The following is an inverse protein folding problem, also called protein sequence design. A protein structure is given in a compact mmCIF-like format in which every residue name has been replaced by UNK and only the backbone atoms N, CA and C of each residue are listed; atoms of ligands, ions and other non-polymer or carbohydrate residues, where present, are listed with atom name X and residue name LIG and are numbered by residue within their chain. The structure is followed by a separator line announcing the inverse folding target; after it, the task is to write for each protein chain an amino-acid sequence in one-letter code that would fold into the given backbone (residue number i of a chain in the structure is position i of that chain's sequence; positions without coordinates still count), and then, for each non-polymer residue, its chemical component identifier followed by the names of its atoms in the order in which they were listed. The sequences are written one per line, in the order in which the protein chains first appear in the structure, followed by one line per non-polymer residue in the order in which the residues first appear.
data_IF_159361189280
#
_entry.id   IF_159361189280
#
_cell.length_a   1.000
_cell.length_b   1.000
_cell.length_c   1.000
_cell.angle_alpha   90.00
_cell.angle_beta   90.00
_cell.angle_gamma   90.00
#
_symmetry.space_group_name_H-M   'P 1'
#
loop_
_entity.id
_entity.type
_entity.pdbx_description
1 polymer ?
#
# COMPACT_ATOMS: atom_id res chain seq x y z
N UNK A 1 -23.10 12.39 13.46
CA UNK A 1 -24.76 11.49 13.32
C UNK A 1 -23.93 10.46 12.46
N UNK A 2 -23.28 10.55 11.47
CA UNK A 2 -22.70 9.11 10.98
C UNK A 2 -21.96 7.96 11.77
N UNK A 3 -21.34 8.29 12.43
CA UNK A 3 -20.81 6.64 13.66
C UNK A 3 -22.23 6.06 14.39
N UNK A 4 -22.81 7.32 14.71
CA UNK A 4 -24.09 6.37 15.55
C UNK A 4 -25.30 5.70 14.56
N UNK A 5 -24.89 6.35 13.10
CA UNK A 5 -25.88 5.38 12.14
C UNK A 5 -25.00 4.09 12.08
N UNK A 6 -23.83 4.07 12.17
CA UNK A 6 -22.56 2.69 11.29
C UNK A 6 -23.42 1.62 12.42
N UNK A 7 -23.05 2.14 13.85
CA UNK A 7 -23.60 1.32 15.30
C UNK A 7 -24.39 1.08 14.76
N UNK A 8 -25.51 1.39 14.37
CA UNK A 8 -26.95 0.88 14.36
C UNK A 8 -26.89 -0.18 12.79
N UNK A 9 -25.98 0.52 12.04
CA UNK A 9 -26.33 -1.02 10.87
C UNK A 9 -25.64 -1.95 11.44
N UNK A 10 -24.26 -2.27 12.51
CA UNK A 10 -23.72 -2.83 13.04
C UNK A 10 -24.51 -3.63 13.50
N UNK A 11 -25.16 -3.55 14.55
CA UNK A 11 -26.04 -4.27 15.74
C UNK A 11 -27.56 -4.51 15.24
N UNK A 12 -28.23 -4.05 14.30
CA UNK A 12 -29.07 -4.34 13.18
C UNK A 12 -28.70 -5.65 12.41
N UNK A 13 -27.61 -5.69 11.82
CA UNK A 13 -27.01 -6.60 11.08
C UNK A 13 -26.07 -8.05 12.03
N UNK A 14 -25.98 -7.89 13.12
CA UNK A 14 -25.42 -8.73 14.22
C UNK A 14 -23.92 -8.62 13.73
N UNK A 15 -23.16 -7.41 12.95
CA UNK A 15 -21.94 -7.82 12.50
C UNK A 15 -20.92 -8.16 14.13
N UNK A 16 -20.21 -9.09 13.32
CA UNK A 16 -18.91 -9.52 14.68
C UNK A 16 -17.38 -8.71 14.29
N UNK A 17 -17.12 -8.88 13.48
CA UNK A 17 -16.04 -8.62 12.70
C UNK A 17 -16.35 -7.22 11.63
N UNK A 18 -15.11 -6.54 11.69
CA UNK A 18 -15.25 -4.65 10.86
C UNK A 18 -14.00 -5.39 9.97
N UNK A 19 -14.09 -5.05 8.62
CA UNK A 19 -12.79 -5.23 8.09
C UNK A 19 -12.57 -3.86 7.32
N UNK A 20 -12.39 -2.80 7.65
CA UNK A 20 -11.88 -1.67 7.35
C UNK A 20 -10.75 -1.89 5.83
N UNK A 21 -11.45 -1.81 4.69
CA UNK A 21 -10.52 -1.42 3.45
C UNK A 21 -11.48 -0.31 2.52
N UNK A 22 -12.03 0.62 3.02
CA UNK A 22 -12.01 2.35 2.34
C UNK A 22 -11.10 2.76 3.00
N UNK A 23 -10.30 2.48 1.53
CA UNK A 23 -8.82 3.54 1.08
C UNK A 23 -8.73 3.92 -0.23
N UNK A 24 -8.20 5.37 -0.35
CA UNK A 24 -7.91 5.98 -1.46
C UNK A 24 -6.23 5.27 -1.86
N UNK A 25 -6.10 4.44 -2.57
CA UNK A 25 -5.19 4.11 -3.01
C UNK A 25 -4.63 4.58 -3.83
N UNK A 26 -4.82 5.43 -4.27
CA UNK A 26 -4.16 6.39 -5.69
C UNK A 26 -4.27 7.81 -5.21
N UNK A 27 -3.26 8.83 -5.89
CA UNK A 27 -3.46 10.01 -5.52
C UNK A 27 -4.51 10.39 -6.21
N UNK A 28 -4.92 11.39 -5.43
CA UNK A 28 -6.04 12.62 -5.78
C UNK A 28 -5.91 13.69 -5.66
N UNK A 29 -6.77 14.20 -6.46
CA UNK A 29 -6.04 16.15 -6.47
C UNK A 29 -7.46 16.63 -5.33
N UNK A 30 -7.95 16.34 -5.14
CA UNK A 30 -9.01 17.11 -3.71
C UNK A 30 -8.57 16.39 -2.62
N UNK A 31 -7.39 16.56 -1.99
CA UNK A 31 -6.69 16.26 -0.67
C UNK A 31 -7.92 16.36 0.32
N UNK A 32 -8.26 17.07 -0.03
CA UNK A 32 -9.32 17.89 1.59
C UNK A 32 -10.90 16.38 1.52
N UNK A 33 -11.44 16.39 0.44
CA UNK A 33 -12.03 15.24 0.10
C UNK A 33 -11.56 13.93 0.90
N UNK A 34 -9.94 13.71 0.27
CA UNK A 34 -9.33 12.31 0.32
C UNK A 34 -8.83 12.10 2.27
N UNK A 35 -8.59 13.34 2.86
CA UNK A 35 -8.36 13.27 4.09
C UNK A 35 -9.78 13.23 5.32
N UNK A 36 -10.94 13.72 4.61
CA UNK A 36 -12.27 13.07 5.45
C UNK A 36 -13.12 11.88 5.00
N UNK A 37 -12.90 11.37 3.80
CA UNK A 37 -13.38 9.97 3.61
C UNK A 37 -12.23 9.42 4.47
N UNK A 38 -10.99 9.58 4.37
CA UNK A 38 -9.75 8.51 5.05
C UNK A 38 -9.70 8.39 6.64
N UNK A 39 -9.46 9.87 7.16
CA UNK A 39 -9.27 10.11 8.67
C UNK A 39 -10.39 10.23 9.09
N UNK A 40 -11.17 11.28 9.14
CA UNK A 40 -12.97 11.34 9.68
C UNK A 40 -13.71 10.22 9.36
N UNK A 41 -13.76 9.57 8.52
CA UNK A 41 -14.09 8.59 8.15
C UNK A 41 -13.32 6.58 8.93
N UNK A 42 -12.39 6.67 8.71
CA UNK A 42 -12.11 5.88 9.57
C UNK A 42 -12.21 6.37 11.20
N UNK A 43 -12.30 7.34 11.64
CA UNK A 43 -12.70 7.77 13.28
C UNK A 43 -14.49 7.58 13.28
N UNK A 44 -14.91 7.73 12.44
CA UNK A 44 -16.16 7.59 12.57
C UNK A 44 -16.81 5.72 12.57
N UNK A 45 -16.21 4.94 11.91
CA UNK A 45 -16.12 3.54 11.97
C UNK A 45 -15.78 3.08 12.87
N UNK A 46 -14.20 3.23 13.62
CA UNK A 46 -13.79 2.94 15.16
C UNK A 46 -14.67 3.44 16.15
N UNK A 47 -15.35 4.51 16.17
CA UNK A 47 -15.81 4.72 17.27
C UNK A 47 -17.80 4.12 17.24
N UNK A 48 -17.91 3.42 15.92
CA UNK A 48 -18.92 2.81 15.44
C UNK A 48 -18.75 1.51 15.53
N UNK A 49 -17.56 0.57 15.94
CA UNK A 49 -17.09 -0.69 16.13
C UNK A 49 -17.25 -0.38 18.06
N UNK A 50 -16.37 0.46 18.37
CA UNK A 50 -16.52 0.31 19.84
C UNK A 50 -17.62 0.38 20.40
N UNK A 51 -19.13 1.42 20.17
CA UNK A 51 -20.44 1.30 20.23
C UNK A 51 -21.70 0.04 20.03
N UNK A 52 -20.73 -0.73 19.02
CA UNK A 52 -21.40 -1.82 19.03
C UNK A 52 -20.91 -2.64 19.33
N UNK A 53 -19.42 -2.95 20.21
CA UNK A 53 -18.72 -3.88 21.02
C UNK A 53 -18.48 -5.15 19.95
N UNK A 54 -17.59 -4.35 18.78
CA UNK A 54 -16.86 -5.54 18.16
C UNK A 54 -16.22 -6.10 18.44
N UNK A 55 -16.41 -7.79 18.64
CA UNK A 55 -14.97 -8.36 18.90
C UNK A 55 -13.20 -8.87 18.14
N UNK A 56 -13.98 -7.93 16.93
CA UNK A 56 -12.72 -7.82 16.16
C UNK A 56 -12.66 -6.91 14.84
N UNK A 57 -12.10 -6.24 14.68
CA UNK A 57 -11.52 -4.86 13.56
C UNK A 57 -10.29 -5.06 12.85
N UNK A 58 -10.46 -5.57 11.61
CA UNK A 58 -8.85 -5.45 10.83
C UNK A 58 -9.08 -4.49 9.97
N UNK A 59 -7.50 -3.61 9.60
CA UNK A 59 -7.14 -2.86 9.30
C UNK A 59 -6.36 -3.01 7.93
N UNK A 60 -7.01 -2.72 6.66
CA UNK A 60 -5.91 -2.43 5.88
C UNK A 60 -4.75 -1.42 5.89
N UNK A 61 -3.40 -1.72 6.24
CA UNK A 61 -2.86 -0.60 6.18
C UNK A 61 -1.93 -0.57 5.26
N UNK A 62 -0.91 0.01 4.43
CA UNK A 62 0.11 0.19 3.77
C UNK A 62 1.65 0.17 4.30
N UNK A 63 2.58 -0.01 3.44
CA UNK A 63 4.23 -0.15 3.81
C UNK A 63 4.40 1.13 4.11
N UNK A 64 3.55 1.46 2.85
CA UNK A 64 4.17 2.90 2.53
C UNK A 64 4.31 4.04 4.01
N UNK A 65 3.55 3.87 4.81
CA UNK A 65 3.53 4.56 6.47
C UNK A 65 5.01 4.09 6.78
N UNK A 66 5.37 3.76 6.53
CA UNK A 66 7.09 3.29 7.16
C UNK A 66 8.04 4.71 6.67
N UNK A 67 7.43 5.06 5.35
CA UNK A 67 8.01 6.19 4.84
C UNK A 67 9.60 5.86 3.89
N UNK A 68 9.56 6.31 2.73
CA UNK A 68 11.01 5.79 1.78
C UNK A 68 11.88 7.06 2.32
N UNK A 69 13.15 6.45 3.08
CA UNK A 69 13.82 7.31 3.77
C UNK A 69 15.24 6.88 3.48
N UNK A 70 16.32 8.01 3.08
CA UNK A 70 17.94 7.22 3.19
C UNK A 70 18.27 6.00 4.19
N UNK A 71 17.86 6.58 5.38
CA UNK A 71 18.07 5.89 6.92
C UNK A 71 17.48 4.63 6.67
N UNK A 72 16.41 4.01 5.99
CA UNK A 72 15.53 2.83 6.23
C UNK A 72 17.15 1.79 5.99
N UNK A 73 16.65 0.83 7.62
CA UNK A 73 17.13 -0.52 7.24
C UNK A 73 16.85 -1.26 6.06
N UNK A 74 17.53 -2.28 5.64
CA UNK A 74 17.39 -3.01 4.37
C UNK A 74 15.53 -3.66 4.48
N UNK A 75 15.30 -3.90 5.90
CA UNK A 75 14.35 -4.73 6.16
C UNK A 75 13.27 -3.98 7.14
N UNK A 76 12.12 -3.42 6.88
CA UNK A 76 11.53 -2.21 8.22
C UNK A 76 10.68 -4.01 8.35
N UNK A 77 11.07 -3.99 9.85
CA UNK A 77 9.78 -4.94 10.54
C UNK A 77 8.61 -4.14 11.26
N UNK A 78 7.72 -4.97 11.96
CA UNK A 78 6.51 -3.86 12.24
C UNK A 78 7.04 -3.11 13.69
N UNK A 79 7.85 -2.83 14.22
CA UNK A 79 8.32 -2.24 15.23
C UNK A 79 8.64 -0.88 14.70
N UNK A 80 9.40 -0.88 13.39
CA UNK A 80 9.81 0.66 12.83
C UNK A 80 8.37 1.39 13.09
N UNK A 81 9.37 3.06 13.56
CA UNK A 81 7.98 3.74 13.34
C UNK A 81 8.17 4.40 12.48
N UNK A 82 6.16 4.58 12.17
CA UNK A 82 5.86 5.07 11.41
C UNK A 82 5.74 6.57 11.01
N UNK A 83 6.90 6.69 10.12
CA UNK A 83 7.51 7.71 9.76
C UNK A 83 6.88 8.71 8.37
N UNK A 84 6.07 8.07 7.58
CA UNK A 84 6.00 8.47 6.55
C UNK A 84 6.60 9.22 5.65
N UNK A 85 6.32 10.34 4.60
CA UNK A 85 6.61 11.20 3.83
C UNK A 85 6.94 12.53 3.69
N UNK A 86 7.73 13.38 4.20
CA UNK A 86 7.85 14.58 4.34
C UNK A 86 6.54 15.55 2.45
N UNK A 87 5.43 15.77 2.82
CA UNK A 87 4.61 16.69 2.24
C UNK A 87 4.36 15.89 1.06
N UNK A 88 3.52 15.06 1.35
CA UNK A 88 2.51 14.03 0.60
C UNK A 88 0.93 13.39 1.99
N UNK A 89 0.41 14.34 1.43
CA UNK A 89 -0.82 14.27 2.26
C UNK A 89 -1.25 12.66 1.98
N UNK A 90 -1.47 12.19 0.82
CA UNK A 90 -1.91 10.54 1.31
C UNK A 90 -0.92 9.82 2.00
N UNK A 91 0.40 9.64 2.06
CA UNK A 91 1.21 8.98 3.21
C UNK A 91 0.73 9.68 4.36
N UNK A 92 0.42 11.05 4.69
CA UNK A 92 0.19 11.67 5.95
C UNK A 92 -1.11 10.71 6.48
N UNK A 93 -2.19 10.78 5.58
CA UNK A 93 -3.54 10.00 6.04
C UNK A 93 -3.37 9.07 6.42
N UNK A 94 -2.55 8.01 5.66
CA UNK A 94 -2.30 6.91 5.69
C UNK A 94 -1.63 6.31 7.43
N UNK A 95 -0.66 7.60 7.66
CA UNK A 95 0.02 7.39 8.61
C UNK A 95 -1.12 7.86 10.26
N UNK A 96 -1.78 8.58 9.81
CA UNK A 96 -2.95 9.01 10.92
C UNK A 96 -3.90 8.16 11.02
N UNK A 97 -4.31 7.12 10.06
CA UNK A 97 -5.53 6.17 10.07
C UNK A 97 -4.81 5.42 11.04
N UNK A 98 -3.69 5.01 11.14
CA UNK A 98 -2.85 3.70 11.51
C UNK A 98 -2.27 4.11 13.09
N UNK A 99 -2.28 5.76 13.14
CA UNK A 99 -2.12 5.97 14.66
C UNK A 99 -3.51 6.18 15.51
N UNK A 100 -4.83 6.39 14.80
CA UNK A 100 -5.70 6.44 14.82
C UNK A 100 -6.64 5.04 15.84
N UNK A 101 -6.23 4.26 14.98
CA UNK A 101 -6.06 2.15 15.17
C UNK A 101 -5.46 1.83 16.47
N UNK A 102 -4.47 2.35 16.43
CA UNK A 102 -3.48 2.11 17.38
C UNK A 102 -3.94 2.46 18.85
N UNK A 103 -4.32 4.03 19.03
CA UNK A 103 -5.47 4.14 20.09
C UNK A 103 -6.79 3.56 20.41
N UNK A 104 -7.17 3.16 19.47
CA UNK A 104 -8.48 2.33 19.75
C UNK A 104 -8.42 1.21 19.98
N UNK A 105 -7.26 0.53 19.34
CA UNK A 105 -6.36 -0.83 20.10
C UNK A 105 -6.25 -1.10 21.46
N UNK A 106 -5.33 0.29 21.91
CA UNK A 106 -5.31 0.59 23.70
C UNK A 106 -6.18 0.93 24.43
N UNK A 107 -7.53 1.49 23.90
CA UNK A 107 -8.69 1.78 24.20
C UNK A 107 -9.54 0.96 24.66
N UNK A 108 -9.56 -0.43 23.95
CA UNK A 108 -10.47 -1.58 23.86
C UNK A 108 -9.67 -3.04 23.51
N UNK A 109 -9.20 -3.79 25.02
CA UNK A 109 -8.05 -4.41 24.59
C UNK A 109 -8.97 -5.67 24.60
N UNK A 110 -10.32 -5.91 24.80
CA UNK A 110 -10.95 -6.25 24.40
C UNK A 110 -11.51 -6.90 22.94
N UNK A 111 -11.48 -5.97 22.33
CA UNK A 111 -11.40 -6.30 20.96
C UNK A 111 -9.89 -6.77 20.18
N UNK A 112 -9.61 -7.35 19.38
CA UNK A 112 -9.26 -8.03 18.39
C UNK A 112 -8.68 -6.54 17.17
N UNK A 113 -8.00 -6.25 17.77
CA UNK A 113 -7.23 -5.10 16.28
C UNK A 113 -5.87 -5.73 15.78
N UNK A 114 -6.39 -5.89 14.43
CA UNK A 114 -4.71 -6.36 13.54
C UNK A 114 -5.17 -5.55 12.55
N UNK A 115 -3.52 -5.18 11.96
CA UNK A 115 -2.90 -4.15 11.01
C UNK A 115 -2.40 -4.96 10.16
N UNK A 116 -3.03 -4.93 8.65
CA UNK A 116 -2.52 -5.70 7.91
C UNK A 116 -1.76 -4.46 6.51
N UNK A 117 -0.56 -4.62 7.02
CA UNK A 117 0.30 -3.50 6.53
C UNK A 117 0.86 -4.08 4.72
N UNK A 118 0.38 -3.59 3.82
CA UNK A 118 0.26 -4.44 2.65
C UNK A 118 1.52 -3.72 1.89
N UNK A 119 2.15 -4.73 1.21
CA UNK A 119 3.49 -4.05 0.00
C UNK A 119 2.63 -3.41 -1.50
N UNK A 120 3.37 -3.40 -2.06
CA UNK A 120 2.94 -2.63 -3.16
C UNK A 120 1.87 -3.87 -3.72
N UNK A 121 0.66 -3.67 -4.15
CA UNK A 121 -0.17 -4.92 -4.71
C UNK A 121 -0.12 -4.16 -6.02
N UNK A 122 -0.02 -5.42 -7.05
CA UNK A 122 0.20 -5.42 -8.62
C UNK A 122 -0.84 -6.17 -8.45
N UNK A 123 -1.97 -5.06 -9.79
CA UNK A 123 -2.68 -6.38 -10.45
C UNK A 123 -3.20 -5.03 -11.61
N UNK A 124 -3.61 -5.64 -12.58
CA UNK A 124 -4.75 -4.69 -13.66
C UNK A 124 -5.74 -3.99 -13.37
N UNK A 125 -6.41 -4.47 -12.13
CA UNK A 125 -7.68 -4.24 -11.32
C UNK A 125 -7.81 -2.87 -11.01
N UNK A 126 -6.34 -3.29 -9.66
CA UNK A 126 -5.77 -1.96 -9.05
C UNK A 126 -5.48 -0.92 -9.53
N UNK A 127 -6.23 0.16 -9.10
CA UNK A 127 -5.02 1.53 -9.51
C UNK A 127 -4.61 1.89 -8.49
N UNK A 128 -3.61 2.52 -8.57
CA UNK A 128 -2.21 2.99 -7.26
C UNK A 128 -1.01 3.50 -8.16
N UNK A 129 -0.18 4.05 -7.29
CA UNK A 129 0.87 4.79 -7.91
C UNK A 129 1.93 3.74 -8.37
N UNK A 130 2.13 2.51 -8.14
CA UNK A 130 3.27 1.80 -8.84
C UNK A 130 2.98 1.06 -10.00
N UNK A 131 1.18 0.53 -9.67
CA UNK A 131 0.77 0.12 -11.29
C UNK A 131 1.25 0.86 -11.85
N UNK A 132 0.28 2.35 -11.77
CA UNK A 132 0.61 2.87 -13.17
C UNK A 132 1.88 3.63 -13.48
N UNK A 133 2.88 3.78 -12.96
CA UNK A 133 4.07 3.77 -13.28
C UNK A 133 4.50 2.83 -14.05
N UNK A 134 4.16 1.55 -13.71
CA UNK A 134 4.87 0.21 -14.57
C UNK A 134 4.02 0.14 -15.49
N UNK A 135 2.64 0.63 -15.74
CA UNK A 135 1.80 0.35 -17.09
C UNK A 135 2.37 0.91 -17.81
N UNK A 136 3.00 2.61 -17.76
CA UNK A 136 3.76 3.28 -18.63
C UNK A 136 4.56 2.90 -19.23
N UNK A 137 4.57 3.20 -20.91
CA UNK A 137 5.74 3.08 -21.89
C UNK A 137 7.26 3.23 -21.40
N UNK A 138 7.33 4.73 -21.01
CA UNK A 138 7.90 5.58 -20.57
C UNK A 138 8.26 5.76 -18.93
N UNK A 139 8.47 4.95 -18.59
CA UNK A 139 8.82 5.28 -16.36
C UNK A 139 9.94 6.30 -16.26
N UNK A 140 9.59 6.98 -15.99
CA UNK A 140 10.22 8.24 -15.53
C UNK A 140 10.81 7.83 -14.23
N UNK A 141 12.33 7.72 -13.45
CA UNK A 141 13.00 7.74 -12.89
C UNK A 141 13.83 8.35 -12.02
N UNK A 142 14.22 8.56 -10.80
CA UNK A 142 15.32 9.36 -10.44
C UNK A 142 16.73 9.12 -10.31
N UNK A 143 17.22 10.08 -11.21
CA UNK A 143 18.95 9.95 -12.04
C UNK A 143 19.72 9.34 -10.77
N UNK A 144 20.65 8.47 -10.70
CA UNK A 144 21.59 8.21 -9.67
C UNK A 144 21.03 6.75 -8.62
N UNK A 145 19.00 6.59 -8.68
CA UNK A 145 18.58 5.91 -7.15
C UNK A 145 18.24 4.65 -8.70
N UNK A 146 18.45 3.46 -7.40
CA UNK A 146 17.29 1.97 -7.88
C UNK A 146 17.16 1.46 -7.04
N UNK A 147 16.08 1.59 -6.12
CA UNK A 147 15.53 1.19 -5.38
C UNK A 147 14.87 -0.55 -5.57
N UNK A 148 15.32 -0.85 -4.59
CA UNK A 148 14.70 -2.59 -4.28
C UNK A 148 12.99 -2.52 -3.81
N UNK A 149 12.25 -2.86 -4.83
CA UNK A 149 11.09 -3.31 -4.79
C UNK A 149 10.50 -4.34 -4.20
N UNK A 150 9.64 -4.84 -3.83
CA UNK A 150 8.89 -5.57 -3.49
C UNK A 150 6.74 -5.67 -4.02
N UNK A 151 6.36 -6.60 -4.83
CA UNK A 151 5.58 -6.60 -5.17
C UNK A 151 4.36 -7.83 -4.56
N UNK A 152 3.59 -7.15 -4.41
CA UNK A 152 2.44 -8.38 -3.59
C UNK A 152 1.01 -8.47 -4.55
N UNK A 153 0.97 -9.57 -5.38
CA UNK A 153 -0.05 -10.22 -6.02
C UNK A 153 -1.63 -9.71 -5.16
N UNK A 154 -2.59 -9.83 -6.20
CA UNK A 154 -3.72 -9.16 -4.98
C UNK A 154 -4.52 -10.34 -4.30
N UNK A 155 -4.43 -11.45 -5.26
CA UNK A 155 -5.09 -12.47 -4.33
C UNK A 155 -4.27 -12.69 -3.03
N UNK A 156 -3.03 -12.43 -3.14
CA UNK A 156 -1.87 -12.93 -1.73
C UNK A 156 -2.36 -11.85 -0.78
N UNK A 157 -2.83 -10.48 -0.90
CA UNK A 157 -3.42 -9.75 -0.06
C UNK A 157 -4.68 -9.84 0.59
N UNK A 158 -5.67 -10.22 -0.69
CA UNK A 158 -7.15 -11.47 0.03
C UNK A 158 -6.79 -12.47 1.01
N UNK A 159 -5.68 -13.18 0.30
CA UNK A 159 -5.55 -14.26 1.38
C UNK A 159 -5.18 -14.18 3.18
N UNK A 160 -4.35 -13.09 3.25
CA UNK A 160 -3.73 -12.33 4.18
C UNK A 160 -5.20 -11.75 4.88
N UNK A 161 -6.14 -11.04 4.34
CA UNK A 161 -7.31 -10.56 4.23
C UNK A 161 -8.07 -11.81 5.18
N UNK A 162 -8.40 -12.76 4.63
CA UNK A 162 -9.14 -14.14 5.32
C UNK A 162 -8.16 -14.94 5.73
N UNK A 163 -7.12 -14.58 5.90
CA UNK A 163 -6.64 -15.35 7.45
C UNK A 163 -6.62 -14.62 8.68
N UNK A 164 -6.74 -13.12 8.85
CA UNK A 164 -6.96 -12.21 9.36
C UNK A 164 -8.43 -12.35 10.34
N UNK A 165 -9.63 -12.78 9.33
CA UNK A 165 -10.67 -12.65 9.68
C UNK A 165 -10.87 -13.98 11.03
N UNK A 166 -10.57 -15.32 9.89
CA UNK A 166 -10.40 -16.35 10.60
C UNK A 166 -9.84 -16.59 11.70
N UNK A 167 -8.65 -15.86 11.93
CA UNK A 167 -7.75 -16.15 13.46
C UNK A 167 -7.89 -14.97 14.04
N UNK A 168 -6.92 -14.78 14.98
CA UNK A 168 -7.03 -13.74 16.26
C UNK A 168 -5.32 -13.30 16.04
N UNK A 169 -5.04 -12.15 15.48
CA UNK A 169 -4.14 -11.51 15.34
C UNK A 169 -3.64 -10.29 16.07
N UNK A 170 -3.52 -9.87 17.01
CA UNK A 170 -3.51 -8.65 17.69
C UNK A 170 -2.24 -8.16 17.35
N UNK A 171 -2.24 -6.79 16.94
CA UNK A 171 -0.99 -6.37 16.20
C UNK A 171 -0.89 -5.52 14.62
N UNK A 172 -0.23 -5.47 14.55
CA UNK A 172 0.46 -5.02 12.96
C UNK A 172 1.35 -6.05 12.24
N UNK A 173 0.81 -6.25 11.23
CA UNK A 173 1.72 -7.51 10.15
C UNK A 173 1.68 -7.15 9.29
N UNK A 174 3.01 -7.09 8.46
CA UNK A 174 3.34 -6.56 7.09
C UNK A 174 3.40 -7.84 6.34
N UNK A 175 2.60 -7.55 5.31
CA UNK A 175 1.94 -8.85 3.96
C UNK A 175 2.78 -8.38 3.29
N UNK A 176 3.72 -9.08 2.51
CA UNK A 176 4.55 -9.20 1.51
C UNK A 176 5.06 -10.54 0.95
N UNK A 177 5.43 -10.47 -0.47
CA UNK A 177 5.61 -11.56 -1.23
C UNK A 177 7.39 -11.98 -1.17
N UNK A 178 7.73 -12.80 -1.31
CA UNK A 178 9.28 -13.78 -1.51
C UNK A 178 10.30 -12.74 -2.58
N UNK A 179 11.21 -12.47 -2.45
CA UNK A 179 11.92 -12.15 -3.25
C UNK A 179 11.74 -10.08 -3.56
N UNK A 180 12.85 -9.86 -4.06
CA UNK A 180 13.27 -8.04 -3.71
C UNK A 180 13.48 -7.90 -5.81
N UNK A 181 13.20 -6.69 -6.05
CA UNK A 181 13.96 -6.64 -7.94
C UNK A 181 14.14 -4.70 -7.67
N UNK A 182 15.16 -4.72 -8.14
CA UNK A 182 15.56 -2.98 -8.69
C UNK A 182 14.60 -2.59 -9.42
N UNK A 183 13.89 -1.39 -9.10
CA UNK A 183 13.30 -0.98 -10.22
C UNK A 183 13.51 -0.72 -11.55
N UNK A 184 14.69 -0.55 -11.56
CA UNK A 184 15.12 -0.51 -13.46
C UNK A 184 15.06 -2.07 -14.17
N UNK A 185 14.93 -2.85 -13.05
CA UNK A 185 14.57 -4.39 -13.72
C UNK A 185 13.33 -4.78 -14.07
N UNK A 186 12.54 -4.34 -13.01
CA UNK A 186 10.99 -4.27 -12.99
C UNK A 186 10.67 -3.85 -14.31
N UNK A 187 11.56 -2.13 -14.64
CA UNK A 187 10.77 -1.90 -16.05
C UNK A 187 10.71 -2.28 -16.92
N UNK A 188 12.59 -3.23 -17.30
CA UNK A 188 13.14 -4.20 -18.04
C UNK A 188 12.16 -5.12 -18.19
N UNK A 189 11.69 -6.04 -17.17
CA UNK A 189 11.06 -7.25 -17.37
C UNK A 189 9.70 -6.73 -18.09
N UNK A 190 9.32 -5.34 -18.37
CA UNK A 190 7.79 -4.76 -18.66
C UNK A 190 7.67 -4.70 -20.22
N UNK A 191 9.42 -4.96 -20.89
CA UNK A 191 9.56 -3.97 -22.26
C UNK A 191 9.70 -2.58 -21.96
N UNK A 192 9.63 -1.94 -20.99
CA UNK A 192 9.54 -0.39 -20.31
C UNK A 192 10.76 -0.07 -21.07
N UNK A 193 10.77 1.43 -21.50
CA UNK A 193 11.66 2.74 -21.15
C UNK A 193 12.25 3.23 -20.02
N UNK A 194 13.40 3.31 -19.30
CA UNK A 194 13.42 4.46 -18.26
C UNK A 194 13.87 5.60 -18.82
N UNK A 195 13.07 7.15 -18.10
CA UNK A 195 13.50 8.23 -18.65
C UNK A 195 14.24 8.88 -17.07
N UNK A 196 15.53 8.62 -16.80
CA UNK A 196 16.54 8.79 -15.56
C UNK A 196 16.20 10.48 -15.75
N UNK A 197 15.56 11.52 -14.44
CA UNK A 197 15.28 12.90 -14.36
C UNK A 197 16.27 12.93 -12.91
N UNK A 198 16.80 14.00 -13.31
CA UNK A 198 17.64 14.72 -12.06
C UNK A 198 16.13 15.10 -11.09
N UNK A 199 16.51 14.85 -9.96
CA UNK A 199 15.77 15.08 -8.63
C UNK A 199 14.73 16.70 -8.80
N UNK A 200 15.39 17.35 -9.09
CA UNK A 200 15.13 19.08 -9.45
C UNK A 200 14.62 19.17 -10.41
N UNK A 201 13.94 18.09 -11.58
CA UNK A 201 12.86 18.08 -12.38
C UNK A 201 12.22 17.53 -11.72
N UNK A 202 12.57 16.60 -11.18
CA UNK A 202 10.94 15.54 -10.70
C UNK A 202 10.39 16.92 -9.91
N UNK A 203 10.95 17.32 -8.85
CA UNK A 203 9.87 18.32 -7.99
C UNK A 203 9.36 19.77 -8.56
N UNK A 204 10.05 19.68 -9.99
CA UNK A 204 9.67 21.15 -10.57
C UNK A 204 8.12 20.86 -11.88
N UNK A 205 8.89 19.56 -12.58
CA UNK A 205 7.87 19.30 -13.51
C UNK A 205 7.22 18.77 -12.78
N UNK A 206 7.27 17.51 -11.67
CA UNK A 206 6.22 16.88 -11.29
C UNK A 206 5.21 18.03 -10.55
N UNK A 207 5.46 18.97 -9.79
CA UNK A 207 4.07 19.75 -9.72
C UNK A 207 3.45 20.75 -11.04
N UNK A 208 4.15 21.08 -12.06
CA UNK A 208 3.55 21.66 -12.76
C UNK A 208 2.59 20.55 -13.84
N UNK A 209 3.04 19.28 -13.74
CA UNK A 209 2.24 18.22 -14.45
C UNK A 209 1.48 17.76 -13.61
N UNK A 210 1.00 17.93 -12.25
CA UNK A 210 0.03 17.44 -11.45
C UNK A 210 -1.21 18.78 -11.36
N UNK A 211 -0.40 19.97 -11.65
CA UNK A 211 -1.72 20.99 -11.43
C UNK A 211 -2.25 20.53 -12.83
N UNK A 212 -1.44 20.39 -13.92
CA UNK A 212 -2.50 20.44 -15.08
C UNK A 212 -2.72 18.53 -15.29
N UNK A 213 -2.65 18.05 -14.64
CA UNK A 213 -3.31 16.56 -14.60
C UNK A 213 -3.26 15.60 -15.52
N UNK A 214 -1.90 16.42 -16.03
CA UNK A 214 -0.98 15.16 -17.30
C UNK A 214 0.13 14.65 -16.58
N UNK A 215 0.18 14.19 -14.90
CA UNK A 215 1.08 13.43 -15.05
C UNK A 215 0.53 12.53 -13.51
N UNK A 216 -0.37 11.50 -13.38
CA UNK A 216 -0.63 10.45 -12.64
C UNK A 216 -0.31 10.01 -11.43
N UNK A 217 1.30 10.31 -11.30
CA UNK A 217 2.23 10.68 -10.37
C UNK A 217 2.23 11.87 -9.69
N UNK A 218 1.96 11.98 -8.33
CA UNK A 218 2.41 13.14 -7.24
C UNK A 218 4.05 13.27 -6.96
N UNK A 219 4.41 14.59 -7.13
CA UNK A 219 5.85 14.83 -6.85
C UNK A 219 6.03 14.26 -4.99
N UNK A 220 5.19 14.35 -4.87
CA UNK A 220 5.36 14.08 -2.72
C UNK A 220 5.73 12.39 -3.01
N UNK A 221 5.57 11.73 -3.86
CA UNK A 221 6.29 10.08 -3.82
C UNK A 221 7.22 9.84 -4.41
N UNK A 222 7.63 10.66 -5.11
CA UNK A 222 9.23 11.12 -5.48
C UNK A 222 10.15 10.19 -4.76
N UNK A 223 10.43 10.38 -3.54
CA UNK A 223 11.19 9.53 -2.61
C UNK A 223 11.12 8.16 -2.53
N UNK A 224 9.89 7.39 -3.00
CA UNK A 224 9.23 6.16 -2.89
C UNK A 224 10.09 5.37 -4.30
N UNK A 225 10.49 6.35 -4.78
CA UNK A 225 11.69 5.90 -6.14
C UNK A 225 12.81 6.44 -6.51
N UNK A 226 13.41 6.75 -4.86
CA UNK A 226 14.91 6.72 -4.31
C UNK A 226 15.66 6.08 -3.56
N UNK A 227 14.62 5.82 -2.51
CA UNK A 227 14.94 4.63 -1.44
C UNK A 227 14.04 3.73 -1.17
N UNK A 228 14.69 3.02 -0.67
CA UNK A 228 14.34 1.50 -0.22
C UNK A 228 12.98 2.26 0.98
N UNK A 229 12.18 1.38 0.83
CA UNK A 229 10.82 0.77 2.06
C UNK A 229 10.84 -0.81 2.19
N UNK A 230 11.56 -1.79 1.66
CA UNK A 230 11.01 -3.24 2.00
C UNK A 230 10.68 -3.80 3.51
N UNK A 231 9.56 -4.25 3.68
CA UNK A 231 9.13 -4.72 4.89
C UNK A 231 9.14 -6.26 4.71
N UNK A 232 9.87 -6.20 6.15
CA UNK A 232 10.45 -8.31 6.20
C UNK A 232 8.83 -8.44 6.64
N UNK A 233 8.52 -9.87 5.87
CA UNK A 233 6.85 -10.30 6.42
C UNK A 233 7.25 -11.44 7.31
N UNK A 234 8.27 -11.62 8.01
CA UNK A 234 8.58 -12.76 8.82
C UNK A 234 7.68 -12.70 9.95
N UNK A 235 6.69 -11.93 10.41
CA UNK A 235 5.84 -11.93 11.58
C UNK A 235 4.79 -12.92 11.05
N UNK A 236 3.62 -12.32 9.69
CA UNK A 236 2.85 -12.86 9.15
C UNK A 236 3.22 -14.35 8.70
N UNK A 237 4.48 -14.93 8.60
CA UNK A 237 4.83 -16.04 8.25
C UNK A 237 4.75 -16.87 9.84
N UNK A 238 4.97 -16.47 10.14
CA UNK A 238 5.81 -17.11 11.81
C UNK A 238 4.38 -17.24 12.39
N UNK A 239 3.37 -16.52 12.61
CA UNK A 239 1.88 -16.09 13.50
C UNK A 239 1.12 -16.41 12.86
N UNK A 240 0.96 -15.95 11.81
CA UNK A 240 -0.56 -15.92 10.94
C UNK A 240 -0.66 -16.76 9.91
N UNK A 241 0.61 -18.08 9.31
CA UNK A 241 1.25 -19.19 8.44
C UNK A 241 0.98 -18.27 7.60
N UNK A 242 1.39 -17.32 6.82
CA UNK A 242 0.87 -16.39 5.89
C UNK A 242 1.95 -16.83 4.61
N UNK A 243 1.55 -17.12 3.47
CA UNK A 243 2.36 -17.74 2.52
C UNK A 243 2.28 -17.34 1.39
N UNK A 244 3.29 -16.25 0.80
CA UNK A 244 2.79 -15.79 -0.69
C UNK A 244 3.03 -16.87 -1.47
N UNK A 245 1.58 -16.60 -2.47
CA UNK A 245 1.56 -17.44 -3.29
C UNK A 245 2.29 -17.56 -4.62
N UNK A 246 2.72 -16.38 -4.98
CA UNK A 246 3.35 -15.80 -5.82
C UNK A 246 4.52 -14.60 -5.27
N UNK A 247 6.08 -14.95 -5.42
CA UNK A 247 6.97 -14.04 -5.52
C UNK A 247 6.91 -12.71 -6.44
N UNK A 248 7.76 -12.13 -5.62
CA UNK A 248 7.39 -10.66 -5.95
C UNK A 248 8.04 -10.65 -7.98
N UNK A 249 8.67 -11.41 -8.34
CA UNK A 249 9.42 -11.87 -9.96
C UNK A 249 7.78 -11.70 -10.51
N UNK A 250 7.64 -12.86 -9.89
CA UNK A 250 6.43 -13.64 -10.84
C UNK A 250 4.94 -13.09 -10.62
N UNK A 251 4.81 -12.07 -9.48
CA UNK A 251 3.85 -11.03 -9.44
C UNK A 251 4.00 -9.98 -10.84
N UNK A 252 5.28 -9.49 -10.55
CA UNK A 252 5.37 -8.67 -12.03
C UNK A 252 4.98 -9.42 -13.43
N UNK A 253 5.54 -10.43 -13.69
CA UNK A 253 5.51 -11.00 -14.92
C UNK A 253 4.01 -11.29 -15.17
N UNK A 254 3.27 -11.86 -14.27
CA UNK A 254 1.63 -12.24 -14.44
C UNK A 254 1.30 -10.70 -14.54
N UNK A 255 1.20 -9.44 -13.96
CA UNK A 255 1.00 -8.16 -13.99
C UNK A 255 1.29 -7.40 -15.42
N UNK A 256 2.55 -7.85 -16.01
CA UNK A 256 2.62 -7.28 -17.99
C UNK A 256 1.62 -8.76 -18.69
N UNK A 257 1.60 -9.85 -17.84
CA UNK A 257 1.15 -10.61 -19.31
C UNK A 257 -0.33 -10.28 -19.00
N UNK A 258 -1.32 -9.87 -17.94
CA UNK A 258 -2.59 -9.22 -18.09
C UNK A 258 -2.89 -8.17 -18.38
N UNK A 259 -1.54 -7.43 -18.97
CA UNK A 259 -1.43 -5.98 -19.69
C UNK A 259 -1.55 -6.05 -21.16
N UNK A 260 -1.41 -7.48 -21.91
CA UNK A 260 -1.35 -7.64 -23.54
C UNK A 260 -1.32 -5.84 -24.47
N UNK A 261 -1.05 -6.22 -25.64
CA UNK A 261 0.01 -6.40 -26.15
C UNK A 261 1.44 -5.88 -26.41
N UNK A 262 2.29 -5.92 -25.43
CA UNK A 262 3.64 -4.94 -25.25
C UNK A 262 4.62 -5.92 -25.14
N UNK A 263 4.08 -7.17 -24.29
CA UNK A 263 4.95 -8.49 -23.84
C UNK A 263 5.12 -9.29 -24.37
N UNK A 264 4.44 -9.58 -26.02
CA UNK A 264 4.84 -11.00 -26.92
C UNK A 264 6.09 -10.11 -27.14
N UNK A 265 6.80 -9.32 -27.76
CA UNK A 265 8.15 -9.65 -28.38
C UNK A 265 9.22 -9.68 -28.42
N UNK A 266 9.86 -10.06 -26.67
CA UNK A 266 10.87 -10.46 -26.14
C UNK A 266 10.99 -11.50 -25.38
N UNK A 267 10.18 -12.54 -25.27
CA UNK A 267 10.54 -13.64 -25.24
C UNK A 267 10.90 -14.36 -26.20
N UNK A 268 10.28 -14.46 -27.40
CA UNK A 268 10.40 -15.44 -28.70
C UNK A 268 11.97 -15.18 -29.05
N UNK A 269 12.76 -14.51 -28.71
CA UNK A 269 14.38 -14.41 -28.89
C UNK A 269 15.53 -14.50 -28.03
N UNK A 270 15.33 -15.92 -27.45
CA UNK A 270 16.87 -16.32 -26.93
C UNK A 270 16.41 -18.08 -27.16
N UNK A 271 16.61 -18.74 -28.10
CA UNK A 271 17.39 -19.70 -28.48
C UNK A 271 18.77 -20.06 -29.43
#
# INVERSE_FOLDING_TARGET
EAGAELARVFRRNQVDILVHLAFISHPVHDTEYAHELQVIGTLHLLNAASAARLGKVVLLGDSKSYGARPDNPNFLDEQQPLRGVPHSPLVADLVEVEQQFERFATRHPDTVCTVLRMGNILSHEVDGFIPRLLRSALVPTVLGYDPLMQFLHHEDAFQAIRLAVEGDFPGAFNITSDGLLALSTAIRLGGRLTLPLPYCLWQRAGSVMWAFQTLEVPPSLVDYLRFQFVADGQRAQQLMGFRPTMNSKQTLADFYRSSGPAAEASWATTG
#
